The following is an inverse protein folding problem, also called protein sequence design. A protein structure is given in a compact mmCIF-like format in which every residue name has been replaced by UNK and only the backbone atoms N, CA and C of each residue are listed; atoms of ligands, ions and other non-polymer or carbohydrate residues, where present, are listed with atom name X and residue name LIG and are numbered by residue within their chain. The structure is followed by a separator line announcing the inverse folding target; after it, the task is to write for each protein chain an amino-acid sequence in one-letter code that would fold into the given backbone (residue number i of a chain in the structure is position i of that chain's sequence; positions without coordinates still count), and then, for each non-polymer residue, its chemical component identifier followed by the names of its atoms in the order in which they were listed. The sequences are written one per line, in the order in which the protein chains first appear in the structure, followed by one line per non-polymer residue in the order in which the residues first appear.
data_IF_219906735584
#
_entry.id   IF_219906735584
#
_cell.length_a   1.000
_cell.length_b   1.000
_cell.length_c   1.000
_cell.angle_alpha   90.00
_cell.angle_beta   90.00
_cell.angle_gamma   90.00
#
_symmetry.space_group_name_H-M   'P 1'
#
loop_
_entity.id
_entity.type
_entity.pdbx_description
1 polymer ?
#
# COMPACT_ATOMS: atom_id res chain seq x y z
N UNK A 1 -9.75 -16.61 0.19
CA UNK A 1 -8.71 -16.99 0.23
C UNK A 1 -8.73 -17.48 1.70
N UNK A 2 -8.74 -19.11 1.51
CA UNK A 2 -8.67 -20.01 2.78
C UNK A 2 -6.98 -19.87 3.97
N UNK A 3 -6.47 -18.20 4.05
CA UNK A 3 -5.52 -18.74 4.02
C UNK A 3 -5.59 -17.32 5.41
N UNK A 4 -4.96 -17.81 6.62
CA UNK A 4 -4.38 -16.71 7.83
C UNK A 4 -3.39 -15.48 6.95
N UNK A 5 -3.94 -14.47 7.11
CA UNK A 5 -3.03 -13.50 6.58
C UNK A 5 -2.23 -12.17 7.50
N UNK A 6 -2.80 -13.01 8.70
CA UNK A 6 -2.35 -12.31 9.94
C UNK A 6 -3.39 -10.81 10.15
N UNK A 7 -4.22 -10.68 10.05
CA UNK A 7 -5.00 -9.13 9.93
C UNK A 7 -5.15 -8.84 11.47
N UNK A 8 -4.61 -7.95 12.24
CA UNK A 8 -4.61 -7.19 13.27
C UNK A 8 -5.20 -6.30 13.75
N UNK A 9 -6.84 -6.45 13.97
CA UNK A 9 -7.60 -4.94 13.92
C UNK A 9 -6.92 -3.88 15.28
N UNK A 10 -6.80 -3.00 14.71
CA UNK A 10 -5.94 -1.79 15.88
C UNK A 10 -6.96 -0.66 15.57
N UNK A 11 -7.54 -0.71 14.91
CA UNK A 11 -7.94 1.28 14.15
C UNK A 11 -6.67 1.62 13.57
N UNK A 12 -7.28 2.14 12.49
CA UNK A 12 -6.12 3.28 11.92
C UNK A 12 -6.86 4.94 12.18
N UNK A 13 -6.18 5.96 12.70
CA UNK A 13 -5.59 7.31 12.73
C UNK A 13 -4.46 7.96 11.51
N UNK A 14 -5.35 9.08 10.64
CA UNK A 14 -4.66 9.74 9.71
C UNK A 14 -4.71 11.28 10.61
N UNK A 15 -3.72 11.78 10.77
CA UNK A 15 -3.56 12.91 11.70
C UNK A 15 -3.73 14.10 10.31
N UNK A 16 -4.44 15.01 10.88
CA UNK A 16 -4.52 16.55 9.96
C UNK A 16 -3.80 17.73 10.75
N UNK A 17 -2.85 18.50 9.75
CA UNK A 17 -2.14 19.39 10.78
C UNK A 17 -2.18 21.24 9.76
N UNK A 18 -3.14 20.69 8.75
CA UNK A 18 -3.48 21.60 7.60
C UNK A 18 -4.76 21.81 7.90
N UNK A 19 -5.44 23.61 7.52
CA UNK A 19 -7.07 23.21 7.67
C UNK A 19 -7.48 22.46 6.02
N UNK A 20 -6.49 22.15 5.09
CA UNK A 20 -6.68 21.82 3.91
C UNK A 20 -6.95 19.95 4.42
N UNK A 21 -5.72 19.66 5.12
CA UNK A 21 -5.53 18.45 5.58
C UNK A 21 -7.44 17.97 6.18
N UNK A 22 -7.68 19.32 7.08
CA UNK A 22 -9.09 19.11 8.02
C UNK A 22 -10.58 18.89 6.52
N UNK A 23 -10.48 19.79 5.82
CA UNK A 23 -11.38 19.69 5.00
C UNK A 23 -11.50 18.43 4.24
N UNK A 24 -10.43 18.05 3.71
CA UNK A 24 -10.07 16.32 3.02
C UNK A 24 -10.63 15.74 3.83
N UNK A 25 -9.85 15.15 4.89
CA UNK A 25 -10.55 14.04 5.61
C UNK A 25 -11.93 14.18 6.23
N UNK A 26 -12.43 15.46 6.57
CA UNK A 26 -14.10 15.07 6.71
C UNK A 26 -15.09 15.04 5.46
N UNK A 27 -14.32 15.36 4.29
CA UNK A 27 -14.98 15.31 3.09
C UNK A 27 -14.77 13.01 2.67
N UNK A 28 -13.49 12.76 3.42
CA UNK A 28 -13.08 10.93 2.92
C UNK A 28 -14.21 10.42 4.19
N UNK A 29 -13.97 11.14 5.41
CA UNK A 29 -15.00 10.60 6.14
C UNK A 29 -16.34 10.53 5.65
N UNK A 30 -16.83 11.56 4.78
CA UNK A 30 -18.14 11.57 4.92
C UNK A 30 -18.22 10.17 3.04
N UNK A 31 -17.36 10.07 2.58
CA UNK A 31 -17.68 9.52 1.55
C UNK A 31 -17.45 7.80 1.81
N UNK A 32 -16.26 7.84 3.24
CA UNK A 32 -16.60 6.45 3.33
C UNK A 32 -17.66 5.97 4.51
N UNK A 33 -18.29 7.06 5.01
CA UNK A 33 -19.28 6.12 5.42
C UNK A 33 -20.47 5.95 4.61
N UNK A 34 -21.05 6.78 3.26
CA UNK A 34 -21.40 6.34 2.24
C UNK A 34 -21.30 5.44 1.64
N UNK A 35 -19.91 4.41 2.04
CA UNK A 35 -19.78 3.05 1.24
C UNK A 35 -20.15 2.13 2.45
N UNK A 36 -20.16 2.06 3.55
CA UNK A 36 -20.79 1.35 4.66
C UNK A 36 -19.05 1.24 5.36
N UNK A 37 -18.38 2.45 5.63
CA UNK A 37 -17.43 2.21 6.11
C UNK A 37 -17.15 2.80 7.18
N UNK A 38 -16.97 2.12 8.38
CA UNK A 38 -17.07 3.15 10.02
C UNK A 38 -15.66 3.92 9.74
N UNK A 39 -16.15 5.46 9.68
CA UNK A 39 -15.06 6.09 9.67
C UNK A 39 -15.88 7.84 10.38
N UNK A 40 -15.05 7.99 11.01
CA UNK A 40 -15.18 9.21 12.11
C UNK A 40 -14.13 10.37 11.88
N UNK A 41 -14.94 11.30 12.11
CA UNK A 41 -13.57 12.75 12.58
C UNK A 41 -13.96 12.86 13.88
N UNK A 42 -12.03 12.93 14.65
CA UNK A 42 -11.69 13.24 15.98
C UNK A 42 -11.17 14.60 15.69
N UNK A 43 -11.62 15.37 17.22
CA UNK A 43 -11.11 16.78 17.50
C UNK A 43 -9.97 16.24 18.16
N UNK A 44 -8.70 17.59 18.55
CA UNK A 44 -7.23 16.94 19.00
C UNK A 44 -7.69 16.74 20.67
N UNK A 45 -8.79 16.40 21.28
CA UNK A 45 -8.87 15.42 22.98
C UNK A 45 -9.41 14.57 22.53
N UNK A 46 -10.21 14.15 21.51
CA UNK A 46 -10.26 12.81 21.27
C UNK A 46 -8.97 11.95 20.55
N UNK A 47 -8.68 12.40 19.68
CA UNK A 47 -7.04 12.42 19.48
C UNK A 47 -5.84 11.99 20.51
N UNK A 48 -5.81 12.73 21.60
CA UNK A 48 -5.30 12.46 22.51
C UNK A 48 -5.54 10.91 23.78
N UNK A 49 -6.96 11.30 23.58
CA UNK A 49 -7.55 10.35 24.29
C UNK A 49 -7.37 8.89 24.10
N UNK A 50 -7.07 8.67 22.81
CA UNK A 50 -7.15 7.39 21.94
C UNK A 50 -5.65 7.67 21.67
N UNK A 51 -5.02 8.38 21.73
CA UNK A 51 -3.51 8.44 21.43
C UNK A 51 -2.89 9.06 22.88
N UNK A 52 -2.54 8.76 24.00
CA UNK A 52 -1.90 9.33 25.13
C UNK A 52 -0.11 9.61 24.83
N UNK A 53 0.10 9.38 24.12
CA UNK A 53 2.11 9.68 23.55
C UNK A 53 1.75 11.15 22.67
N UNK A 54 0.76 11.24 21.89
CA UNK A 54 0.86 11.93 20.84
C UNK A 54 0.75 13.63 21.56
N UNK A 55 2.17 14.56 20.82
CA UNK A 55 2.23 15.81 21.57
C UNK A 55 1.25 16.64 20.68
N UNK A 56 -0.17 16.95 21.17
CA UNK A 56 -1.07 17.97 20.40
C UNK A 56 -0.70 19.25 20.61
N UNK A 57 -0.03 19.83 21.23
CA UNK A 57 0.01 21.39 21.43
C UNK A 57 -0.14 22.05 20.22
N UNK A 58 -0.52 23.23 20.42
CA UNK A 58 -0.14 24.24 19.31
C UNK A 58 1.29 24.57 18.93
N UNK A 59 1.99 24.75 19.78
CA UNK A 59 3.14 25.40 19.75
C UNK A 59 4.33 24.41 18.98
N UNK A 60 3.94 23.17 18.13
CA UNK A 60 4.69 22.77 17.55
C UNK A 60 4.33 22.86 15.83
N UNK A 61 5.58 22.25 15.40
CA UNK A 61 5.85 22.78 14.16
C UNK A 61 4.57 22.23 13.17
N UNK A 62 4.28 20.96 13.80
CA UNK A 62 2.69 20.94 12.80
C UNK A 62 1.94 20.12 13.96
N UNK A 63 0.89 20.85 14.29
CA UNK A 63 -0.07 21.03 15.10
C UNK A 63 -0.88 20.02 14.75
N UNK A 64 -1.38 18.78 15.48
CA UNK A 64 -2.73 18.59 15.28
C UNK A 64 -4.03 18.74 15.42
N UNK A 65 -4.55 19.19 14.32
CA UNK A 65 -6.19 19.61 14.27
C UNK A 65 -7.47 18.79 14.11
N UNK A 66 -7.00 17.60 14.86
CA UNK A 66 -7.74 16.49 14.26
C UNK A 66 -7.23 15.18 13.86
N UNK A 67 -8.04 14.38 13.62
CA UNK A 67 -7.40 12.87 12.67
C UNK A 67 -9.34 12.21 12.40
N UNK A 68 -8.97 11.68 11.21
CA UNK A 68 -9.71 10.81 10.80
C UNK A 68 -9.53 9.31 11.30
N UNK A 69 -10.57 8.53 11.84
CA UNK A 69 -10.18 6.85 12.13
C UNK A 69 -11.36 6.23 11.58
N UNK A 70 -10.86 5.04 11.55
CA UNK A 70 -11.13 3.97 11.08
C UNK A 70 -11.12 2.84 12.56
N UNK A 71 -12.05 2.41 13.13
CA UNK A 71 -11.81 1.79 14.24
C UNK A 71 -11.96 0.29 14.24
N UNK A 72 -12.32 -0.38 13.10
CA UNK A 72 -12.14 -1.43 11.99
C UNK A 72 -10.98 -2.02 11.12
N UNK A 73 -10.22 -1.19 10.77
CA UNK A 73 -8.97 -1.04 10.21
C UNK A 73 -8.03 -1.39 11.05
N UNK A 74 -7.10 -1.66 10.44
CA UNK A 74 -5.54 -2.45 11.51
C UNK A 74 -4.59 -2.64 10.28
N UNK A 75 -3.48 -3.79 10.61
CA UNK A 75 -2.68 -3.99 9.88
C UNK A 75 -2.22 -5.25 9.41
N UNK A 76 -2.12 -5.72 7.89
CA UNK A 76 -1.78 -7.07 7.75
C UNK A 76 -0.54 -7.30 7.16
N UNK A 77 -0.02 -8.47 7.44
CA UNK A 77 0.95 -8.95 7.46
C UNK A 77 1.31 -9.00 5.72
N UNK A 78 1.81 -8.09 4.60
CA UNK A 78 2.08 -8.12 3.62
C UNK A 78 2.58 -8.90 2.96
N UNK A 79 3.79 -9.78 3.53
CA UNK A 79 4.15 -11.29 3.03
C UNK A 79 3.04 -12.22 2.98
N UNK A 80 2.28 -11.99 4.09
CA UNK A 80 1.43 -13.41 3.75
C UNK A 80 0.28 -13.33 2.90
N UNK A 81 0.09 -11.86 2.61
CA UNK A 81 -1.29 -11.56 1.98
C UNK A 81 -0.71 -12.00 0.58
N UNK A 82 0.65 -11.51 0.41
CA UNK A 82 1.25 -12.19 -1.03
C UNK A 82 1.27 -13.27 -0.89
N UNK A 83 1.41 -14.62 -0.24
CA UNK A 83 1.74 -15.73 -0.09
C UNK A 83 0.36 -16.15 -0.43
N UNK A 84 -0.60 -15.36 -0.06
CA UNK A 84 -2.31 -16.12 -0.18
C UNK A 84 -2.65 -16.30 -1.25
N UNK A 85 -2.13 -15.28 -2.27
CA UNK A 85 -2.39 -15.16 -3.29
C UNK A 85 -1.46 -16.04 -4.84
N UNK A 86 -0.39 -16.07 -4.27
CA UNK A 86 0.46 -16.80 -4.81
C UNK A 86 0.51 -18.20 -4.63
N UNK A 87 -0.41 -18.99 -3.47
CA UNK A 87 -0.64 -20.46 -3.20
C UNK A 87 -2.36 -20.01 -3.79
N UNK A 88 -2.97 -19.15 -3.83
CA UNK A 88 -3.98 -19.24 -4.85
C UNK A 88 -3.57 -19.47 -6.11
N UNK A 89 -3.38 -18.81 -7.36
CA UNK A 89 -2.51 -18.74 -8.73
C UNK A 89 -2.21 -20.06 -8.32
N UNK A 90 -1.26 -20.69 -7.93
CA UNK A 90 -0.68 -22.68 -8.13
C UNK A 90 -1.81 -23.25 -7.79
N UNK A 91 -2.69 -22.96 -7.12
CA UNK A 91 -3.93 -23.89 -7.14
C UNK A 91 -4.65 -23.82 -8.42
N UNK A 92 -4.61 -22.67 -8.72
CA UNK A 92 -5.28 -22.21 -10.46
C UNK A 92 -4.81 -22.56 -11.10
N UNK A 93 -3.45 -23.42 -11.14
CA UNK A 93 -2.27 -23.40 -12.58
C UNK A 93 -1.44 -22.49 -12.63
N UNK A 94 -1.38 -21.35 -12.03
CA UNK A 94 -0.64 -20.45 -12.84
C UNK A 94 0.85 -21.08 -12.35
N UNK A 95 2.33 -21.01 -13.39
CA UNK A 95 3.05 -21.03 -12.96
C UNK A 95 4.01 -19.91 -12.16
N UNK A 96 4.43 -19.71 -11.17
CA UNK A 96 5.20 -19.34 -10.34
C UNK A 96 6.53 -19.48 -10.82
N UNK A 97 7.13 -18.49 -11.68
CA UNK A 97 8.97 -18.74 -11.42
C UNK A 97 9.55 -17.59 -11.30
N UNK A 98 9.70 -17.57 -9.70
CA UNK A 98 10.65 -16.65 -8.65
C UNK A 98 12.39 -16.64 -9.11
N UNK A 99 12.93 -15.63 -8.77
CA UNK A 99 14.44 -15.05 -9.04
C UNK A 99 14.49 -15.16 -11.00
N UNK A 100 13.00 -15.37 -11.80
CA UNK A 100 13.26 -14.94 -13.25
C UNK A 100 13.07 -13.48 -13.61
N UNK A 101 14.22 -12.94 -14.17
CA UNK A 101 14.36 -10.95 -14.21
C UNK A 101 13.50 -11.64 -15.88
N UNK A 102 12.95 -10.88 -15.96
CA UNK A 102 12.64 -10.15 -17.77
C UNK A 102 14.23 -8.83 -18.18
N UNK A 103 14.29 -9.50 -19.26
CA UNK A 103 15.62 -8.63 -19.67
C UNK A 103 15.25 -7.83 -20.89
N UNK A 104 14.00 -8.16 -21.78
CA UNK A 104 13.57 -7.94 -22.79
C UNK A 104 12.50 -8.20 -23.54
N UNK A 105 11.75 -7.65 -24.31
CA UNK A 105 10.54 -8.35 -24.85
C UNK A 105 10.95 -9.10 -25.93
N UNK A 106 10.37 -9.97 -27.08
CA UNK A 106 10.20 -10.58 -28.13
C UNK A 106 9.24 -9.68 -28.92
N UNK A 107 9.34 -9.47 -30.05
CA UNK A 107 8.25 -8.66 -31.09
C UNK A 107 8.42 -9.02 -32.09
N UNK A 108 7.24 -8.82 -33.08
CA UNK A 108 6.87 -9.63 -34.44
C UNK A 108 6.03 -8.11 -34.91
N UNK A 109 6.67 -6.97 -35.74
CA UNK A 109 6.13 -6.08 -36.15
C UNK A 109 5.98 -5.32 -34.43
N UNK A 110 5.00 -4.76 -34.85
CA UNK A 110 4.21 -3.91 -33.56
C UNK A 110 3.29 -4.88 -32.34
N UNK A 111 3.80 -5.68 -32.32
CA UNK A 111 3.09 -7.07 -31.32
C UNK A 111 4.10 -7.88 -30.51
N UNK A 112 4.08 -8.00 -29.29
CA UNK A 112 4.88 -8.96 -28.47
C UNK A 112 4.34 -10.09 -28.72
N UNK A 113 5.53 -11.05 -28.29
CA UNK A 113 5.41 -12.26 -28.71
C UNK A 113 5.88 -13.09 -28.01
N UNK A 114 6.45 -12.42 -26.78
CA UNK A 114 7.37 -12.96 -25.74
C UNK A 114 7.86 -12.25 -24.78
N UNK A 115 8.46 -12.61 -24.02
CA UNK A 115 9.67 -11.99 -22.54
C UNK A 115 10.74 -12.78 -23.20
N UNK A 116 11.85 -12.23 -22.72
CA UNK A 116 13.36 -12.74 -22.68
C UNK A 116 13.74 -12.54 -21.55
N UNK A 117 14.15 -13.92 -20.43
CA UNK A 117 14.55 -13.49 -19.34
C UNK A 117 15.73 -14.21 -18.98
N UNK A 118 16.69 -13.84 -18.03
CA UNK A 118 17.59 -14.18 -17.24
C UNK A 118 17.53 -16.21 -17.51
N UNK A 119 16.64 -16.44 -17.72
CA UNK A 119 16.64 -18.12 -17.65
C UNK A 119 15.74 -18.91 -19.15
N UNK A 120 15.90 -18.09 -19.99
CA UNK A 120 15.63 -18.01 -21.32
C UNK A 120 14.22 -17.57 -21.47
N UNK A 121 13.95 -17.85 -22.81
CA UNK A 121 12.48 -16.29 -23.76
C UNK A 121 11.34 -17.86 -22.77
N UNK A 122 10.44 -17.29 -22.74
CA UNK A 122 8.81 -17.57 -22.72
C UNK A 122 8.35 -16.65 -24.21
N UNK A 123 7.71 -17.68 -24.75
CA UNK A 123 6.89 -17.26 -25.47
C UNK A 123 5.01 -16.72 -25.10
N UNK A 124 4.93 -16.06 -25.72
CA UNK A 124 3.51 -15.50 -25.19
C UNK A 124 2.61 -14.76 -25.71
N UNK A 125 1.49 -14.92 -26.34
CA UNK A 125 0.63 -13.50 -27.05
C UNK A 125 -0.16 -12.28 -26.60
N UNK A 126 0.36 -12.22 -24.91
CA UNK A 126 0.06 -10.83 -24.34
C UNK A 126 0.85 -10.79 -22.81
N UNK A 127 1.12 -9.90 -22.29
CA UNK A 127 2.47 -9.50 -21.32
C UNK A 127 1.27 -8.46 -20.88
N UNK A 128 1.23 -8.74 -19.17
CA UNK A 128 0.82 -7.85 -17.98
C UNK A 128 1.81 -7.12 -17.27
N UNK A 129 1.95 -5.99 -17.24
CA UNK A 129 3.42 -5.08 -16.54
C UNK A 129 2.92 -4.91 -15.29
N UNK A 130 2.85 -5.91 -14.15
CA UNK A 130 2.47 -5.67 -12.98
C UNK A 130 3.65 -5.18 -11.79
N UNK A 131 4.70 -4.76 -12.29
CA UNK A 131 5.75 -4.34 -11.58
C UNK A 131 6.34 -3.12 -10.62
N UNK A 132 4.92 -2.77 -10.42
CA UNK A 132 5.59 -1.19 -9.44
C UNK A 132 6.11 -0.15 -10.39
N UNK A 133 7.26 0.00 -8.94
CA UNK A 133 7.92 0.71 -9.18
C UNK A 133 9.07 1.01 -10.58
N UNK A 134 8.77 -1.01 -11.07
CA UNK A 134 10.13 -0.74 -12.24
C UNK A 134 8.63 -0.63 -13.26
N UNK A 135 8.09 -0.62 -13.49
CA UNK A 135 6.61 -0.62 -14.28
C UNK A 135 7.53 0.38 -15.85
N UNK A 136 7.58 1.44 -15.44
CA UNK A 136 8.13 2.08 -16.52
C UNK A 136 9.70 1.83 -16.98
N UNK A 137 10.44 1.04 -16.30
CA UNK A 137 11.63 0.40 -17.03
C UNK A 137 11.21 -0.74 -17.89
N UNK A 138 10.46 -1.15 -17.79
CA UNK A 138 9.93 -2.56 -18.56
C UNK A 138 9.29 -1.75 -19.96
N UNK A 139 8.28 -0.97 -19.28
CA UNK A 139 7.81 -0.18 -20.72
C UNK A 139 8.66 0.28 -21.33
N UNK A 140 9.81 1.06 -20.96
CA UNK A 140 10.86 1.73 -22.42
C UNK A 140 11.36 0.51 -22.63
N UNK A 141 11.64 -0.76 -22.35
CA UNK A 141 11.86 -2.38 -23.05
C UNK A 141 11.08 -2.72 -23.72
N UNK A 142 9.70 -2.41 -23.46
CA UNK A 142 8.77 -2.55 -24.62
C UNK A 142 8.51 -1.53 -25.55
N UNK A 143 9.10 -0.72 -25.43
CA UNK A 143 8.87 0.53 -26.40
C UNK A 143 7.97 1.92 -26.41
N UNK A 144 7.59 1.55 -25.06
CA UNK A 144 6.26 3.10 -24.87
C UNK A 144 6.77 3.53 -23.74
N UNK A 145 6.61 4.82 -23.22
CA UNK A 145 6.48 5.43 -21.99
C UNK A 145 5.25 5.67 -21.30
N UNK A 146 5.24 5.18 -19.91
CA UNK A 146 4.53 5.34 -18.83
C UNK A 146 4.88 6.29 -18.18
N UNK A 147 3.81 7.35 -17.90
CA UNK A 147 4.27 8.60 -16.81
C UNK A 147 4.19 8.09 -15.54
N UNK A 148 4.95 7.33 -15.32
CA UNK A 148 5.19 6.53 -14.01
C UNK A 148 6.55 7.08 -13.32
N UNK A 149 6.85 7.77 -12.27
CA UNK A 149 8.45 8.53 -11.70
C UNK A 149 7.62 7.44 -10.52
N UNK A 150 9.04 6.73 -9.84
CA UNK A 150 9.36 6.29 -8.56
C UNK A 150 10.03 6.76 -7.77
N UNK A 151 9.19 7.32 -6.68
CA UNK A 151 10.26 7.80 -5.10
C UNK A 151 10.42 6.91 -4.48
N UNK A 152 11.77 6.59 -3.83
CA UNK A 152 12.10 5.88 -1.91
C UNK A 152 11.61 6.26 -1.45
N UNK A 153 10.99 5.40 -0.90
CA UNK A 153 10.29 5.91 0.94
C UNK A 153 11.32 5.25 1.91
N UNK A 154 11.62 6.08 2.86
CA UNK A 154 11.99 5.29 4.17
C UNK A 154 11.27 4.74 5.16
N UNK A 155 11.77 3.49 5.76
CA UNK A 155 11.34 2.97 6.24
C UNK A 155 11.65 2.63 7.68
N UNK A 156 11.17 2.57 9.40
CA UNK A 156 12.38 2.51 10.33
C UNK A 156 11.74 1.25 11.02
N UNK A 157 12.37 0.36 11.66
CA UNK A 157 12.05 -0.62 12.41
C UNK A 157 12.63 -0.45 13.59
N UNK A 158 12.08 -0.82 14.77
CA UNK A 158 12.90 -0.85 16.20
C UNK A 158 13.02 -1.86 16.84
N UNK A 159 13.44 -2.08 17.79
CA UNK A 159 14.00 -3.14 18.11
C UNK A 159 12.86 -3.73 19.15
N UNK A 160 12.35 -4.66 19.65
CA UNK A 160 11.45 -5.44 20.10
C UNK A 160 11.68 -4.51 21.44
N UNK A 161 10.42 -4.06 21.74
CA UNK A 161 10.02 -3.33 22.40
C UNK A 161 8.62 -3.93 23.51
N UNK A 162 8.28 -3.16 24.51
CA UNK A 162 6.76 -3.00 24.83
C UNK A 162 6.03 -2.21 24.23
N UNK A 163 4.86 -3.04 23.86
CA UNK A 163 3.56 -2.27 23.05
C UNK A 163 3.28 -0.74 23.96
N UNK A 164 3.61 0.42 23.01
CA UNK A 164 3.57 1.67 23.75
C UNK A 164 2.19 2.57 22.98
N UNK A 165 1.92 2.02 22.18
CA UNK A 165 0.35 2.16 21.08
C UNK A 165 -0.37 1.44 20.42
N UNK A 166 -1.59 1.38 20.88
CA UNK A 166 -1.90 -0.12 20.27
C UNK A 166 -2.55 0.28 18.78
N UNK A 167 -3.15 1.70 18.50
CA UNK A 167 -3.42 2.08 17.11
C UNK A 167 -2.22 2.35 16.24
N UNK A 168 -2.68 2.06 15.07
CA UNK A 168 -2.27 2.61 13.91
C UNK A 168 -2.27 4.21 13.71
N UNK A 169 -0.94 5.26 13.56
CA UNK A 169 -1.49 6.41 13.41
C UNK A 169 -0.15 6.48 12.35
N UNK A 170 -1.14 7.57 11.40
CA UNK A 170 -0.13 8.06 10.22
C UNK A 170 -0.32 9.91 9.78
N UNK A 171 0.79 10.14 10.02
CA UNK A 171 1.10 11.62 9.37
C UNK A 171 1.54 11.99 8.44
#
# INVERSE_FOLDING_TARGET
LEYDFLFSQRGVMNLAHTLGDVRESIRRVGANKLNGVDAEWLDPAQVKELCPILNINDNIRYPVMGATYQPRAGIAKHDHVAWAFARKCDELGVDIIQNCEVTGFLKDGNRVVGVKTNRGTINTEKVGLCAAGHSSVLAEMAGFRLPIQSHPLQALVSELHEPVHPTVVMS
#
